data_IF_108068367648
#
_entry.id   IF_108068367648
#
_cell.length_a   1.000
_cell.length_b   1.000
_cell.length_c   1.000
_cell.angle_alpha   90.00
_cell.angle_beta   90.00
_cell.angle_gamma   90.00
#
_symmetry.space_group_name_H-M   'P 1'
#
loop_
_entity.id
_entity.type
_entity.pdbx_description
1 polymer ?
#
# COMPACT_ATOMS: atom_id res chain seq x y z
N UNK A 1 14.01 -0.61 -12.42
CA UNK A 1 12.62 -0.68 -12.25
C UNK A 1 11.83 0.32 -13.59
N UNK A 2 11.18 -0.61 -14.28
CA UNK A 2 10.68 0.13 -14.94
C UNK A 2 9.35 0.86 -14.53
N UNK A 3 9.11 2.26 -14.46
CA UNK A 3 8.15 3.20 -13.49
C UNK A 3 6.86 3.19 -14.69
N UNK A 4 6.34 2.54 -14.07
CA UNK A 4 4.35 1.95 -15.04
C UNK A 4 3.56 3.37 -14.53
N UNK A 5 2.75 3.83 -15.78
CA UNK A 5 1.82 4.78 -15.41
C UNK A 5 0.97 4.03 -14.99
N UNK A 6 -0.25 4.89 -14.40
CA UNK A 6 -1.70 4.17 -13.95
C UNK A 6 -2.65 3.21 -15.06
N UNK A 7 -2.38 3.99 -16.30
CA UNK A 7 -3.04 2.97 -17.57
C UNK A 7 -2.35 1.79 -17.99
N UNK A 8 -1.25 1.21 -16.93
CA UNK A 8 -0.32 0.39 -17.01
C UNK A 8 -1.21 -0.98 -16.10
N UNK A 9 -1.75 -0.33 -15.16
CA UNK A 9 -1.76 -0.92 -13.97
C UNK A 9 -2.71 -2.65 -14.41
N UNK A 10 -2.80 -3.60 -14.77
CA UNK A 10 -3.48 -4.66 -14.59
C UNK A 10 -3.82 -5.55 -13.45
N UNK A 11 -4.45 -5.23 -13.19
CA UNK A 11 -5.69 -5.77 -11.50
C UNK A 11 -5.75 -7.63 -11.82
N UNK A 12 -5.27 -8.07 -12.93
CA UNK A 12 -5.27 -9.46 -13.37
C UNK A 12 -4.12 -9.95 -13.24
N UNK A 13 -3.20 -9.08 -12.93
CA UNK A 13 -1.84 -9.25 -11.92
C UNK A 13 -2.01 -9.14 -10.85
N UNK A 14 -1.70 -10.64 -9.95
CA UNK A 14 -1.97 -10.41 -8.36
C UNK A 14 -0.87 -9.53 -7.43
N UNK A 15 0.32 -9.14 -8.12
CA UNK A 15 1.27 -8.03 -7.96
C UNK A 15 0.37 -6.31 -7.54
N UNK A 16 0.51 -6.15 -9.03
CA UNK A 16 -0.55 -4.96 -9.00
C UNK A 16 -2.10 -4.44 -8.47
N UNK A 17 -2.67 -5.95 -8.21
CA UNK A 17 -4.10 -6.02 -7.33
C UNK A 17 -4.13 -5.56 -6.01
N UNK A 18 -2.74 -6.39 -5.55
CA UNK A 18 -2.37 -6.38 -4.14
C UNK A 18 -1.46 -4.77 -3.82
N UNK A 19 -1.02 -4.43 -4.62
CA UNK A 19 -0.75 -3.02 -4.49
C UNK A 19 -2.04 -1.72 -3.98
N UNK A 20 -2.87 -2.17 -5.22
CA UNK A 20 -4.15 -1.42 -5.13
C UNK A 20 -4.97 -1.82 -3.69
N UNK A 21 -5.29 -2.53 -3.87
CA UNK A 21 -5.68 -3.13 -2.73
C UNK A 21 -5.22 -2.53 -1.17
N UNK A 22 -4.31 -2.82 -0.70
CA UNK A 22 -3.58 -2.58 0.29
C UNK A 22 -3.28 -0.68 0.29
N UNK A 23 -2.95 -0.31 -0.64
CA UNK A 23 -2.95 1.29 -0.82
C UNK A 23 -4.82 1.80 -0.14
N UNK A 24 -5.85 0.72 -1.21
CA UNK A 24 -7.30 1.29 -0.59
C UNK A 24 -7.80 1.68 0.80
N UNK A 25 -7.35 -0.05 1.29
CA UNK A 25 -7.41 -0.46 2.60
C UNK A 25 -6.85 0.11 3.87
N UNK A 26 -5.60 0.81 3.31
CA UNK A 26 -4.55 0.97 4.59
C UNK A 26 -4.97 2.96 4.15
N UNK A 27 -6.19 3.16 4.47
CA UNK A 27 -6.39 4.64 4.28
C UNK A 27 -7.12 4.85 5.10
N UNK A 28 -7.32 6.45 5.50
CA UNK A 28 -8.89 7.19 6.53
C UNK A 28 -9.89 7.86 5.41
N UNK A 29 -9.06 8.30 4.31
CA UNK A 29 -10.33 8.75 3.51
C UNK A 29 -11.51 8.06 3.01
N UNK A 30 -12.75 8.77 3.28
CA UNK A 30 -14.21 8.05 2.81
C UNK A 30 -14.52 8.12 1.59
N UNK A 31 -15.10 7.01 1.02
CA UNK A 31 -15.95 7.51 -0.44
C UNK A 31 -17.34 6.66 -0.59
N UNK A 32 -17.70 7.51 -0.05
CA UNK A 32 -19.60 7.17 0.24
C UNK A 32 -20.54 7.61 -1.35
N UNK A 33 -20.76 7.35 -2.14
CA UNK A 33 -21.67 7.95 -2.97
C UNK A 33 -20.85 8.33 -4.17
N UNK A 34 -20.13 8.07 -4.43
CA UNK A 34 -18.95 8.97 -5.22
C UNK A 34 -18.75 10.29 -4.66
N UNK A 35 -18.52 10.52 -3.65
CA UNK A 35 -18.44 11.32 -2.66
C UNK A 35 -17.24 11.13 -2.15
N UNK A 36 -15.52 11.66 -2.07
CA UNK A 36 -14.35 11.32 -1.49
C UNK A 36 -14.34 12.34 -0.47
N UNK A 37 -13.91 12.16 0.54
CA UNK A 37 -13.46 13.07 1.70
C UNK A 37 -12.12 12.54 2.83
N UNK A 38 -10.99 13.61 2.96
CA UNK A 38 -9.81 13.37 3.38
C UNK A 38 -8.86 13.79 2.54
N UNK A 39 -7.67 13.54 2.89
CA UNK A 39 -6.72 14.19 2.63
C UNK A 39 -6.39 14.37 1.29
N UNK A 40 -5.86 14.99 0.64
CA UNK A 40 -5.07 15.26 -1.25
C UNK A 40 -4.46 13.53 -1.46
N UNK A 41 -3.83 13.42 -0.92
CA UNK A 41 -3.06 12.03 -0.80
C UNK A 41 -3.48 10.58 -0.87
N UNK A 42 -4.52 10.68 0.19
CA UNK A 42 -5.03 9.32 0.85
C UNK A 42 -6.31 9.43 -0.76
N UNK A 43 -7.20 10.41 -0.84
CA UNK A 43 -8.10 10.41 -1.95
C UNK A 43 -7.81 10.20 -3.71
N UNK A 44 -6.28 10.56 -3.23
CA UNK A 44 -5.89 10.16 -4.76
C UNK A 44 -5.26 8.61 -5.03
N UNK A 45 -5.29 8.19 -3.73
CA UNK A 45 -4.73 6.46 -3.46
C UNK A 45 -6.30 6.17 -3.80
N UNK A 46 -7.80 6.57 -3.34
CA UNK A 46 -8.93 5.67 -3.61
C UNK A 46 -9.63 6.10 -5.04
N UNK A 47 -8.90 7.17 -6.24
CA UNK A 47 -9.29 7.39 -7.35
C UNK A 47 -8.19 6.34 -8.21
N UNK A 48 -7.01 5.91 -7.91
CA UNK A 48 -6.39 4.94 -8.45
C UNK A 48 -7.42 3.77 -8.29
N UNK A 49 -7.67 3.23 -7.29
CA UNK A 49 -8.51 2.23 -7.02
C UNK A 49 -9.74 2.21 -7.76
N UNK A 50 -10.61 3.56 -7.63
CA UNK A 50 -11.64 3.65 -8.64
C UNK A 50 -11.74 3.55 -10.22
N UNK A 51 -10.15 3.53 -10.75
CA UNK A 51 -10.12 3.65 -11.99
C UNK A 51 -10.04 2.30 -12.87
N UNK A 52 -9.60 1.62 -11.81
CA UNK A 52 -9.17 -0.01 -11.97
C UNK A 52 -11.03 -0.99 -11.02
N UNK A 53 -11.68 -0.53 -11.32
CA UNK A 53 -12.84 -1.02 -10.58
C UNK A 53 -12.48 -1.31 -9.10
N UNK A 54 -11.90 -0.87 -8.19
CA UNK A 54 -11.94 -1.56 -6.96
C UNK A 54 -12.40 -0.31 -5.94
N UNK A 55 -13.51 -0.34 -5.60
CA UNK A 55 -13.91 0.46 -4.55
C UNK A 55 -13.86 0.51 -3.24
N UNK A 56 -13.63 1.38 -2.34
CA UNK A 56 -13.32 1.51 -1.39
C UNK A 56 -14.31 0.69 -0.55
N UNK A 57 -15.74 1.24 -0.47
CA UNK A 57 -16.73 0.70 0.11
C UNK A 57 -16.99 -0.83 -0.04
N UNK A 58 -16.91 -1.18 -0.96
CA UNK A 58 -16.53 -2.89 -1.12
C UNK A 58 -16.10 -3.64 -1.11
N UNK A 59 -14.72 -2.94 -0.98
CA UNK A 59 -13.04 -3.87 -0.55
C UNK A 59 -13.36 -4.07 0.94
N UNK A 60 -14.08 -2.46 1.52
CA UNK A 60 -13.88 -2.68 3.05
C UNK A 60 -14.95 -3.24 3.33
N UNK A 61 -15.77 -3.85 2.61
CA UNK A 61 -17.07 -5.28 3.32
C UNK A 61 -16.62 -6.53 3.00
N UNK A 62 -15.46 -6.61 2.18
CA UNK A 62 -14.31 -7.66 1.62
C UNK A 62 -13.43 -8.25 2.57
N UNK A 63 -12.81 -7.40 2.99
CA UNK A 63 -11.56 -7.43 3.91
C UNK A 63 -11.35 -6.17 5.25
N UNK A 64 -12.35 -6.71 5.90
CA UNK A 64 -12.83 -5.38 7.27
C UNK A 64 -11.79 -5.31 7.54
N UNK A 65 -11.38 -4.39 8.34
CA UNK A 65 -10.19 -3.65 9.22
C UNK A 65 -10.73 -4.07 10.71
N UNK A 66 -9.79 -4.91 11.17
CA UNK A 66 -9.74 -5.12 12.68
C UNK A 66 -8.66 -4.33 13.27
N UNK A 67 -7.78 -3.83 13.23
CA UNK A 67 -6.64 -3.47 13.79
C UNK A 67 -6.13 -1.88 13.08
N UNK A 68 -5.41 -1.08 13.88
CA UNK A 68 -4.75 0.33 12.87
C UNK A 68 -3.83 0.94 13.71
N UNK A 69 -2.59 1.20 13.21
CA UNK A 69 -1.66 2.33 13.62
C UNK A 69 -2.31 3.28 12.90
N UNK A 70 -2.57 4.64 13.03
CA UNK A 70 -2.78 5.86 12.41
C UNK A 70 -1.73 6.21 11.93
N UNK A 71 -1.61 7.33 10.96
CA UNK A 71 -0.48 8.06 10.43
C UNK A 71 0.11 8.48 11.67
N UNK A 72 1.44 8.33 11.97
CA UNK A 72 2.01 8.97 12.72
C UNK A 72 3.46 9.93 12.30
N UNK A 73 3.91 10.95 12.37
CA UNK A 73 4.52 11.67 11.52
C UNK A 73 5.75 11.38 11.75
N UNK A 74 6.22 10.87 13.04
CA UNK A 74 7.72 10.28 13.63
C UNK A 74 8.18 9.19 12.74
N UNK A 75 6.97 8.32 12.53
CA UNK A 75 7.68 6.88 12.33
C UNK A 75 7.38 7.20 10.66
N UNK A 76 6.29 8.47 10.44
CA UNK A 76 5.49 8.63 8.51
C UNK A 76 5.18 7.35 8.00
N UNK A 77 4.14 6.56 8.84
CA UNK A 77 3.91 5.55 8.20
C UNK A 77 2.19 5.53 8.91
N UNK A 78 1.63 4.52 8.28
CA UNK A 78 0.11 4.33 8.20
C UNK A 78 -0.10 3.06 8.53
N UNK A 79 -0.77 2.21 9.22
CA UNK A 79 -0.88 0.81 9.41
C UNK A 79 -2.31 0.15 9.37
N UNK A 80 -2.73 -0.82 8.92
CA UNK A 80 -4.66 -1.44 9.08
C UNK A 80 -4.11 -2.85 9.06
N UNK A 81 -4.60 -3.46 9.93
CA UNK A 81 -4.70 -4.83 9.53
C UNK A 81 -6.31 -5.40 9.28
N UNK A 82 -6.30 -6.00 7.79
CA UNK A 82 -7.50 -6.30 7.38
C UNK A 82 -7.78 -7.77 6.87
N UNK A 83 -8.93 -8.39 7.44
CA UNK A 83 -9.02 -9.61 6.65
C UNK A 83 -8.87 -9.90 5.80
N UNK A 84 -7.95 -10.73 5.32
CA UNK A 84 -7.58 -11.14 4.13
C UNK A 84 -7.66 -12.83 3.52
N UNK A 85 -8.02 -13.26 2.36
CA UNK A 85 -8.69 -14.53 2.21
C UNK A 85 -8.31 -15.51 3.61
N UNK A 86 -7.75 -16.05 3.71
CA UNK A 86 -8.17 -17.21 4.93
C UNK A 86 -7.13 -16.73 6.42
N UNK A 87 -6.60 -15.39 6.74
CA UNK A 87 -6.56 -14.85 7.50
C UNK A 87 -6.43 -13.33 7.72
N UNK A 88 -5.27 -12.64 7.98
CA UNK A 88 -5.38 -11.26 7.66
C UNK A 88 -3.66 -10.81 7.25
N UNK A 89 -4.15 -9.63 6.68
CA UNK A 89 -2.66 -8.56 5.87
C UNK A 89 -2.79 -7.42 6.75
N UNK A 90 -1.20 -7.64 7.41
CA UNK A 90 -0.92 -6.21 7.62
C UNK A 90 -0.46 -5.37 6.50
N UNK A 91 -1.30 -4.33 6.56
CA UNK A 91 -0.89 -3.22 5.34
C UNK A 91 -0.48 -1.93 5.76
N UNK A 92 1.04 -1.51 5.20
CA UNK A 92 1.70 -0.45 5.64
C UNK A 92 1.80 0.73 4.62
N UNK A 93 1.39 1.68 4.62
CA UNK A 93 1.80 2.68 3.49
C UNK A 93 2.32 3.73 4.29
N UNK A 94 3.72 4.15 3.70
CA UNK A 94 4.06 5.57 3.87
C UNK A 94 5.15 6.13 3.37
N UNK A 95 6.22 6.99 3.41
CA UNK A 95 7.45 7.51 3.45
C UNK A 95 8.55 6.35 2.69
N UNK A 96 8.64 6.20 1.51
CA UNK A 96 9.85 5.13 0.98
C UNK A 96 10.63 4.73 1.99
N UNK A 97 11.44 5.99 2.38
CA UNK A 97 12.65 5.33 3.42
C UNK A 97 12.32 4.50 4.47
N UNK A 98 11.21 5.13 5.15
CA UNK A 98 10.57 4.57 6.80
C UNK A 98 10.12 3.19 5.87
N UNK A 99 9.28 2.59 4.86
CA UNK A 99 8.99 1.22 4.56
C UNK A 99 10.06 0.50 4.42
N UNK A 100 11.05 0.95 3.65
CA UNK A 100 12.73 0.06 3.50
C UNK A 100 13.50 -0.31 4.67
N UNK A 101 13.32 0.59 5.61
CA UNK A 101 13.67 -0.31 6.95
C UNK A 101 13.28 -1.23 7.63
N UNK A 102 11.90 -1.11 7.93
CA UNK A 102 11.30 -1.87 8.16
C UNK A 102 10.52 -3.57 7.28
N UNK A 103 11.19 -3.45 6.18
CA UNK A 103 10.95 -4.28 5.21
C UNK A 103 12.32 -5.10 5.13
N UNK A 104 11.98 -6.51 4.99
CA UNK A 104 13.00 -7.55 5.14
C UNK A 104 12.87 -8.28 3.32
N UNK A 105 11.47 -8.34 3.03
CA UNK A 105 11.21 -9.30 1.58
C UNK A 105 10.47 -8.26 0.47
N UNK A 106 10.78 -8.40 -0.64
CA UNK A 106 10.26 -8.35 -1.82
C UNK A 106 9.37 -8.94 -2.60
N UNK A 107 8.26 -8.45 -2.87
CA UNK A 107 7.49 -9.03 -4.00
C UNK A 107 7.71 -8.95 -5.30
N UNK A 108 8.55 -9.83 -6.41
CA UNK A 108 8.54 -9.35 -7.72
C UNK A 108 8.42 -10.21 -8.59
N UNK A 109 7.77 -10.40 -9.31
CA UNK A 109 7.41 -11.04 -10.16
C UNK A 109 6.54 -12.43 -9.66
N UNK A 110 5.81 -12.19 -8.82
CA UNK A 110 4.86 -13.12 -7.76
C UNK A 110 5.32 -13.96 -7.32
N UNK A 111 6.63 -13.42 -6.68
CA UNK A 111 7.74 -14.58 -5.83
C UNK A 111 8.29 -13.29 -4.61
N UNK A 112 7.77 -13.90 -3.07
CA UNK A 112 8.48 -13.28 -2.37
C UNK A 112 9.96 -13.66 -2.43
N UNK A 113 10.79 -12.66 -2.14
CA UNK A 113 12.16 -12.84 -2.43
C UNK A 113 12.98 -11.79 -1.03
N UNK A 114 14.30 -12.10 -0.33
CA UNK A 114 14.79 -11.21 -0.12
C UNK A 114 15.11 -10.45 -0.17
N UNK A 115 14.68 -8.62 0.40
CA UNK A 115 14.95 -7.60 0.08
C UNK A 115 16.41 -7.31 0.72
N UNK A 116 17.53 -7.43 -0.81
CA UNK A 116 18.83 -7.01 -0.83
C UNK A 116 18.92 -5.55 -0.46
N UNK A 117 19.88 -5.10 0.14
CA UNK A 117 20.57 -3.57 0.04
C UNK A 117 20.71 -3.21 -1.28
N UNK A 118 21.28 -4.31 -2.52
CA UNK A 118 21.15 -3.82 -4.16
C UNK A 118 19.53 -3.35 -4.75
N UNK A 119 18.77 -3.67 -4.32
CA UNK A 119 17.43 -4.14 -4.55
C UNK A 119 16.68 -2.79 -3.90
N UNK A 120 17.24 -2.19 -2.58
CA UNK A 120 16.72 -1.40 -2.08
C UNK A 120 17.56 -0.22 -2.58
N UNK A 121 18.39 -0.14 -2.78
CA UNK A 121 19.45 1.00 -3.48
C UNK A 121 18.86 1.27 -4.90
N UNK A 122 18.14 0.25 -5.73
CA UNK A 122 17.42 0.32 -7.03
C UNK A 122 15.95 1.51 -6.70
N UNK A 123 15.31 0.84 -5.68
CA UNK A 123 14.31 1.25 -5.40
C UNK A 123 14.42 2.87 -5.01
N UNK A 124 15.15 3.42 -4.31
CA UNK A 124 15.68 4.17 -3.86
C UNK A 124 16.27 5.43 -4.65
N UNK A 125 16.71 4.91 -5.91
CA UNK A 125 17.44 5.62 -7.13
C UNK A 125 15.90 5.98 -7.69
N UNK A 126 14.75 5.06 -8.02
CA UNK A 126 13.83 5.50 -8.63
C UNK A 126 13.01 6.59 -8.14
N UNK A 127 12.90 6.78 -6.69
CA UNK A 127 11.75 7.25 -5.69
C UNK A 127 13.25 8.63 -5.88
N UNK A 128 14.34 8.62 -5.34
CA UNK A 128 14.79 9.69 -5.83
C UNK A 128 14.31 10.75 -7.32
N UNK A 129 14.73 9.78 -8.32
CA UNK A 129 14.29 10.41 -9.82
C UNK A 129 12.96 10.99 -9.98
N UNK A 130 11.89 9.99 -9.28
CA UNK A 130 10.30 10.80 -9.00
C UNK A 130 10.12 12.11 -8.38
N UNK A 131 11.51 11.90 -7.03
CA UNK A 131 10.88 12.95 -6.08
C UNK A 131 12.03 14.71 -7.18
N UNK A 132 12.61 14.40 -7.77
CA UNK A 132 13.02 15.67 -8.94
C UNK A 132 12.25 15.92 -9.68
N UNK A 133 10.93 15.29 -10.39
CA UNK A 133 9.92 15.70 -10.73
C UNK A 133 9.39 16.57 -9.73
N UNK A 134 9.17 16.71 -8.34
CA UNK A 134 8.52 17.52 -7.37
C UNK A 134 7.44 16.32 -6.67
N UNK A 135 7.57 15.01 -7.30
CA UNK A 135 6.56 14.07 -7.11
C UNK A 135 6.63 13.59 -5.96
N UNK A 136 5.58 13.41 -5.13
CA UNK A 136 5.48 12.52 -3.79
C UNK A 136 5.45 11.14 -4.00
N UNK A 137 6.53 11.01 -3.59
CA UNK A 137 6.29 9.02 -3.44
C UNK A 137 5.96 8.10 -2.03
N UNK A 138 5.02 7.54 -2.41
CA UNK A 138 4.86 6.69 -1.35
C UNK A 138 4.88 4.81 -1.65
N UNK A 139 5.31 4.16 -0.78
CA UNK A 139 5.47 2.95 -0.51
C UNK A 139 4.42 1.83 0.29
N UNK A 140 3.88 0.87 -0.31
CA UNK A 140 3.23 -0.13 0.46
C UNK A 140 4.11 -1.28 0.83
N UNK A 141 4.31 -1.60 1.96
CA UNK A 141 4.29 -3.04 2.90
C UNK A 141 2.99 -3.80 2.88
N UNK A 142 3.52 -5.12 2.94
CA UNK A 142 2.63 -5.99 3.23
C UNK A 142 3.77 -6.96 3.97
N UNK A 143 2.31 -7.56 5.20
CA UNK A 143 2.73 -9.24 5.90
C UNK A 143 1.23 -10.28 6.30
N UNK A 144 1.41 -11.33 5.53
CA UNK A 144 0.03 -12.03 5.76
C UNK A 144 0.61 -12.57 7.20
N UNK A 145 -0.71 -13.28 7.95
CA UNK A 145 -0.77 -13.59 9.40
C UNK A 145 -1.37 -14.61 9.63
N UNK A 146 -1.94 -15.26 10.83
CA UNK A 146 -2.55 -16.23 10.57
C UNK A 146 -3.55 -15.78 11.75
N UNK A 147 -3.57 -15.05 12.90
CA UNK A 147 -4.17 -14.37 13.67
C UNK A 147 -4.58 -13.32 13.81
N UNK A 148 -5.40 -12.36 14.26
CA UNK A 148 -5.61 -11.15 14.50
C UNK A 148 -4.55 -10.12 15.83
N UNK A 149 -3.84 -11.04 16.40
CA UNK A 149 -3.00 -10.27 17.44
C UNK A 149 -2.10 -10.27 16.56
N UNK A 150 -1.62 -9.44 16.06
CA UNK A 150 -0.39 -8.53 15.74
C UNK A 150 -0.25 -7.73 16.89
N UNK A 151 0.80 -8.29 17.52
CA UNK A 151 2.26 -7.26 18.51
C UNK A 151 2.64 -6.27 17.33
N UNK A 152 2.05 -5.00 17.39
CA UNK A 152 1.93 -4.34 16.69
C UNK A 152 3.28 -3.54 17.46
N UNK A 153 4.09 -3.65 17.18
CA UNK A 153 5.90 -3.07 18.00
C UNK A 153 6.09 -1.77 17.06
#
# INVERSE_FOLDING_TARGET
YEIKNLDDIDINNNESKLLVDGMVLCNDSTSKDGVQTGDPTEVALIDVGNKVNIFKDELNNIHKRVNEIPFDSDRKLMTTVNTYDKGFNVFTKGAIDSILKISNKILLNGEIKEFTKEEKDKILKASNSMSDDALRVLALGYKTIENEHVAID
#
